data_IF_432946134996
#
_entry.id   IF_432946134996
#
_cell.length_a   1.000
_cell.length_b   1.000
_cell.length_c   1.000
_cell.angle_alpha   90.00
_cell.angle_beta   90.00
_cell.angle_gamma   90.00
#
_symmetry.space_group_name_H-M   'P 1'
#
loop_
_entity.id
_entity.type
_entity.pdbx_description
1 polymer ?
#
# COMPACT_ATOMS: atom_id res chain seq x y z
N UNK A 1 1.09 8.95 2.26
CA UNK A 1 1.52 7.55 1.59
C UNK A 1 2.99 8.65 1.08
N UNK A 2 3.30 9.58 0.34
CA UNK A 2 4.48 9.83 -0.41
C UNK A 2 5.69 10.08 1.10
N UNK A 3 5.17 10.76 2.29
CA UNK A 3 6.05 10.71 2.98
C UNK A 3 6.41 9.53 4.27
N UNK A 4 6.24 8.41 3.39
CA UNK A 4 6.34 7.38 3.57
C UNK A 4 5.54 6.54 4.59
N UNK A 5 4.69 7.07 5.22
CA UNK A 5 3.01 6.20 5.62
C UNK A 5 2.59 4.99 5.41
N UNK A 6 3.32 4.23 5.61
CA UNK A 6 2.45 2.50 5.32
C UNK A 6 1.01 2.56 5.19
N UNK A 7 0.33 2.21 3.91
CA UNK A 7 -0.81 1.31 3.80
C UNK A 7 -0.92 0.14 2.94
N UNK A 8 -1.86 -0.60 3.97
CA UNK A 8 -2.08 -2.04 3.47
C UNK A 8 -4.10 -1.52 2.84
N UNK A 9 -3.80 -2.06 2.06
CA UNK A 9 -5.40 -2.12 1.18
C UNK A 9 -6.27 -3.42 0.62
N UNK A 10 -6.72 -3.53 0.88
CA UNK A 10 -7.51 -4.60 0.65
C UNK A 10 -9.52 -4.61 -0.11
N UNK A 11 -9.22 -5.11 -1.17
CA UNK A 11 -10.64 -4.68 -2.35
C UNK A 11 -11.18 -3.26 -2.18
N UNK A 12 -12.25 -3.01 -1.64
CA UNK A 12 -12.54 -1.61 -2.13
C UNK A 12 -11.28 -0.66 -1.37
N UNK A 13 -10.48 -1.04 -0.55
CA UNK A 13 -9.26 0.00 -0.37
C UNK A 13 -8.30 -0.01 -1.54
N UNK A 14 -8.43 -1.01 -2.55
CA UNK A 14 -7.22 -1.36 -4.02
C UNK A 14 -7.88 0.23 -4.84
N UNK A 15 -9.64 -0.22 -4.83
CA UNK A 15 -10.41 0.53 -5.66
C UNK A 15 -10.46 2.09 -5.28
N UNK A 16 -10.24 2.21 -3.90
CA UNK A 16 -10.52 3.47 -3.44
C UNK A 16 -8.48 4.15 -4.20
N UNK A 17 -7.63 3.57 -4.12
CA UNK A 17 -6.45 4.12 -4.05
C UNK A 17 -6.28 3.99 -6.23
N UNK A 18 -6.70 3.54 -6.61
CA UNK A 18 -6.69 3.47 -8.18
C UNK A 18 -7.45 5.23 -8.74
N UNK A 19 -6.95 5.47 -9.69
CA UNK A 19 -7.75 6.93 -10.20
C UNK A 19 -9.49 7.32 -10.16
N UNK A 20 -9.75 5.67 -10.25
CA UNK A 20 -11.31 6.06 -10.49
C UNK A 20 -12.19 4.99 -10.64
N UNK A 21 -13.58 4.21 -10.23
CA UNK A 21 -14.26 3.38 -10.41
C UNK A 21 -15.18 3.80 -11.50
N UNK A 22 -15.21 3.28 -12.95
CA UNK A 22 -16.04 3.12 -13.60
C UNK A 22 -17.55 2.29 -12.95
N UNK A 23 -18.73 3.05 -13.38
CA UNK A 23 -19.87 2.15 -12.83
C UNK A 23 -20.93 3.06 -14.19
N UNK A 24 -21.69 2.00 -14.88
CA UNK A 24 -22.15 2.75 -16.13
C UNK A 24 -21.13 3.26 -17.18
N UNK A 25 -21.84 3.95 -17.19
CA UNK A 25 -21.24 5.11 -18.46
C UNK A 25 -20.52 6.11 -17.54
N UNK A 26 -20.38 6.47 -16.10
CA UNK A 26 -20.10 6.89 -15.52
C UNK A 26 -18.58 6.66 -14.75
N UNK A 27 -17.70 7.98 -14.60
CA UNK A 27 -16.30 7.80 -14.39
C UNK A 27 -16.26 8.50 -12.36
N UNK A 28 -15.93 7.94 -11.76
CA UNK A 28 -15.76 8.26 -10.30
C UNK A 28 -14.37 8.59 -9.86
N UNK A 29 -13.68 9.62 -9.58
CA UNK A 29 -12.41 10.05 -9.79
C UNK A 29 -12.16 9.61 -7.68
N UNK A 30 -11.10 8.87 -7.69
CA UNK A 30 -10.65 8.22 -6.48
C UNK A 30 -9.37 9.12 -6.89
N UNK A 31 -8.36 8.39 -5.70
CA UNK A 31 -6.87 9.45 -5.10
C UNK A 31 -6.13 9.08 -5.89
N UNK A 32 -5.76 8.02 -6.77
CA UNK A 32 -5.20 8.06 -8.15
C UNK A 32 -3.65 7.69 -7.54
N UNK A 33 -3.27 6.93 -6.51
CA UNK A 33 -2.13 6.45 -6.01
C UNK A 33 -1.86 5.49 -7.57
N UNK A 34 -2.95 4.26 -7.55
CA UNK A 34 -2.32 3.83 -8.70
C UNK A 34 -3.25 4.42 -10.29
N UNK A 35 -2.47 4.33 -11.17
CA UNK A 35 -2.87 4.78 -12.19
C UNK A 35 -4.27 3.90 -13.20
N UNK A 36 -5.14 3.09 -12.56
CA UNK A 36 -5.81 2.55 -12.98
C UNK A 36 -7.71 2.64 -12.99
N UNK A 37 -8.09 2.23 -13.65
CA UNK A 37 -9.21 2.35 -13.80
C UNK A 37 -10.05 0.96 -13.17
N UNK A 38 -11.02 0.94 -12.09
CA UNK A 38 -11.63 -0.04 -11.54
C UNK A 38 -12.84 -0.44 -12.79
N UNK A 39 -13.64 -1.28 -13.25
CA UNK A 39 -15.04 -1.33 -13.33
C UNK A 39 -15.74 -2.51 -13.00
N UNK A 40 -16.86 -1.58 -12.47
CA UNK A 40 -18.11 -2.74 -11.63
C UNK A 40 -18.77 -3.18 -12.55
N UNK A 41 -18.30 -4.55 -12.40
CA UNK A 41 -19.15 -5.28 -12.89
C UNK A 41 -20.45 -5.98 -12.42
N UNK A 42 -21.88 -6.92 -13.06
CA UNK A 42 -23.06 -7.49 -12.53
C UNK A 42 -22.19 -8.83 -12.17
N UNK A 43 -21.26 -9.37 -12.69
CA UNK A 43 -21.07 -10.80 -12.25
C UNK A 43 -19.94 -10.91 -11.12
N UNK A 44 -19.72 -12.03 -10.08
CA UNK A 44 -18.40 -12.13 -9.48
C UNK A 44 -16.87 -12.37 -10.54
N UNK A 45 -15.97 -11.63 -10.25
CA UNK A 45 -14.69 -12.10 -10.70
C UNK A 45 -13.89 -12.67 -10.33
N UNK A 46 -13.62 -12.65 -8.62
CA UNK A 46 -12.72 -13.69 -7.82
C UNK A 46 -14.59 -13.90 -6.77
N UNK A 47 -14.24 -15.44 -6.23
CA UNK A 47 -15.18 -15.18 -5.23
C UNK A 47 -14.61 -16.72 -4.65
N UNK A 48 -14.36 -16.63 -3.17
CA UNK A 48 -13.63 -17.84 -2.24
C UNK A 48 -12.47 -17.57 -1.70
N UNK A 49 -11.92 -19.11 -1.49
CA UNK A 49 -10.72 -18.86 -0.56
C UNK A 49 -9.78 -18.20 -1.41
N UNK A 50 -8.74 -17.71 -1.52
CA UNK A 50 -7.59 -17.76 -1.11
C UNK A 50 -6.23 -17.99 -0.44
N UNK A 51 -5.11 -18.32 -1.55
CA UNK A 51 -3.75 -18.89 -0.74
C UNK A 51 -2.76 -18.07 -1.48
N UNK A 52 -2.18 -17.17 -0.94
CA UNK A 52 -1.17 -16.28 -1.74
C UNK A 52 0.06 -16.68 -0.94
N UNK A 53 1.29 -16.72 -2.09
CA UNK A 53 2.71 -16.85 -1.30
C UNK A 53 2.96 -15.44 -1.82
N UNK A 54 4.00 -14.93 -1.09
CA UNK A 54 4.96 -13.50 -1.11
C UNK A 54 5.77 -13.98 -2.05
N UNK A 55 6.09 -13.35 -3.50
CA UNK A 55 7.13 -13.72 -4.03
C UNK A 55 7.94 -12.54 -4.69
N UNK A 56 7.39 -11.19 -4.40
CA UNK A 56 8.54 -10.07 -4.37
C UNK A 56 8.38 -9.22 -2.80
N UNK A 57 9.20 -8.29 -3.39
CA UNK A 57 9.81 -7.58 -1.57
C UNK A 57 8.23 -6.46 -1.38
N UNK A 58 7.95 -6.19 -0.62
CA UNK A 58 7.03 -5.35 0.07
C UNK A 58 7.23 -5.05 1.45
N UNK A 59 6.72 -3.88 2.07
CA UNK A 59 7.05 -3.66 3.44
C UNK A 59 6.55 -4.27 4.21
N UNK A 60 5.47 -5.66 4.21
CA UNK A 60 4.71 -6.31 5.08
C UNK A 60 5.00 -7.19 5.34
N UNK A 61 5.56 -8.47 4.15
CA UNK A 61 5.84 -9.83 4.46
C UNK A 61 7.04 -9.92 4.12
N UNK A 62 7.50 -10.91 4.50
CA UNK A 62 9.14 -11.67 3.79
C UNK A 62 8.44 -12.32 2.72
N UNK A 63 9.68 -12.44 1.65
CA UNK A 63 9.24 -13.51 0.24
C UNK A 63 9.27 -15.09 1.07
N UNK A 64 8.11 -15.63 0.74
CA UNK A 64 8.16 -17.08 1.00
C UNK A 64 6.77 -17.28 1.82
N UNK A 65 6.36 -15.84 2.75
CA UNK A 65 5.36 -15.67 3.28
C UNK A 65 3.88 -16.30 2.84
N UNK A 66 3.41 -17.36 3.16
CA UNK A 66 2.00 -18.15 2.44
C UNK A 66 0.98 -17.19 3.26
N UNK A 67 0.09 -16.76 3.30
CA UNK A 67 -1.25 -16.04 3.51
C UNK A 67 -2.51 -16.85 3.35
N UNK A 68 -3.57 -16.63 3.85
CA UNK A 68 -4.28 -17.47 3.59
C UNK A 68 -5.65 -16.16 3.64
N UNK A 69 -6.34 -16.20 2.55
CA UNK A 69 -7.95 -15.17 2.85
C UNK A 69 -8.83 -15.19 1.85
N UNK A 70 -9.40 -14.77 1.77
CA UNK A 70 -10.36 -14.86 0.95
C UNK A 70 -11.04 -13.81 -0.58
N UNK A 71 -11.76 -14.36 -1.55
CA UNK A 71 -12.46 -12.98 -2.33
C UNK A 71 -13.32 -12.95 -2.68
N UNK A 72 -14.23 -11.94 -2.92
CA UNK A 72 -15.08 -11.59 -3.03
C UNK A 72 -15.24 -10.10 -3.86
N UNK A 73 -14.99 -10.27 -4.96
CA UNK A 73 -15.49 -9.14 -5.86
C UNK A 73 -16.18 -8.87 -7.13
N UNK A 74 -16.75 -8.06 -7.40
CA UNK A 74 -17.34 -7.94 -9.28
C UNK A 74 -16.60 -6.85 -9.83
N UNK A 75 -15.86 -6.30 -9.18
CA UNK A 75 -14.63 -5.02 -9.86
C UNK A 75 -13.60 -5.74 -10.48
N UNK A 76 -12.93 -5.29 -11.61
CA UNK A 76 -11.97 -5.28 -12.52
C UNK A 76 -10.81 -4.33 -12.75
N UNK A 77 -9.88 -4.83 -12.67
CA UNK A 77 -8.94 -3.25 -13.30
C UNK A 77 -9.33 -3.23 -14.62
N UNK A 78 -9.67 -1.67 -15.39
CA UNK A 78 -9.71 -1.30 -16.50
C UNK A 78 -8.52 -1.76 -17.63
N UNK A 79 -8.74 -2.45 -18.63
CA UNK A 79 -7.89 -2.56 -19.90
C UNK A 79 -7.59 -3.91 -19.90
N UNK A 80 -5.79 -4.68 -20.45
CA UNK A 80 -5.03 -5.55 -20.31
C UNK A 80 -3.86 -5.52 -19.46
N UNK A 81 -4.17 -5.94 -18.44
CA UNK A 81 -2.66 -5.86 -17.83
C UNK A 81 -2.18 -7.09 -18.06
N UNK A 82 -0.67 -6.31 -18.43
CA UNK A 82 0.55 -7.46 -18.55
C UNK A 82 1.00 -7.48 -16.94
N UNK A 83 1.12 -8.77 -16.71
CA UNK A 83 1.26 -8.91 -15.39
C UNK A 83 3.45 -9.07 -15.01
N UNK A 84 3.65 -8.80 -16.12
CA UNK A 84 5.07 -8.42 -16.03
C UNK A 84 5.45 -6.69 -15.71
N UNK A 85 4.39 -6.14 -16.70
CA UNK A 85 4.38 -4.38 -16.06
C UNK A 85 3.84 -3.88 -14.83
N UNK A 86 3.52 -4.74 -13.52
CA UNK A 86 3.23 -4.58 -12.46
C UNK A 86 4.20 -4.82 -11.22
N UNK A 87 4.21 -3.86 -10.01
CA UNK A 87 5.16 -4.42 -8.79
C UNK A 87 4.22 -5.49 -8.73
N UNK A 88 3.54 -6.41 -9.16
CA UNK A 88 2.97 -7.59 -7.88
C UNK A 88 3.69 -8.05 -7.07
N UNK A 89 3.02 -8.25 -5.58
CA UNK A 89 3.66 -8.78 -4.71
C UNK A 89 3.20 -10.20 -4.43
N UNK A 90 1.83 -10.74 -4.73
CA UNK A 90 1.54 -11.94 -4.41
C UNK A 90 1.21 -12.78 -6.06
N UNK A 91 1.96 -14.37 -5.40
CA UNK A 91 1.38 -15.28 -6.32
C UNK A 91 0.20 -15.68 -5.94
N UNK A 92 -0.82 -16.01 -6.71
CA UNK A 92 -2.17 -17.03 -5.83
C UNK A 92 -1.33 -18.44 -6.52
N UNK A 93 -1.53 -19.56 -5.40
CA UNK A 93 -1.84 -21.01 -5.64
C UNK A 93 -3.27 -20.95 -5.35
N UNK A 94 -4.28 -20.28 -4.79
CA UNK A 94 -5.53 -20.46 -5.10
C UNK A 94 -6.42 -19.35 -5.01
N UNK A 95 -7.33 -19.04 -6.09
CA UNK A 95 -8.05 -17.70 -6.19
C UNK A 95 -7.57 -17.35 -7.58
N UNK A 96 -8.43 -15.86 -7.65
CA UNK A 96 -8.10 -15.05 -9.03
C UNK A 96 -7.36 -13.98 -8.88
N UNK A 97 -7.31 -13.18 -7.37
CA UNK A 97 -6.36 -12.21 -7.61
C UNK A 97 -7.06 -10.91 -8.38
N UNK A 98 -6.26 -9.66 -8.98
CA UNK A 98 -6.44 -9.29 -9.55
C UNK A 98 -6.05 -9.22 -11.19
N UNK A 99 -5.06 -10.33 -11.84
CA UNK A 99 -4.78 -10.68 -12.90
C UNK A 99 -4.37 -12.29 -13.13
N UNK A 100 -4.77 -13.18 -13.90
CA UNK A 100 -4.27 -14.27 -14.15
C UNK A 100 -3.26 -14.96 -12.62
N UNK A 101 -4.08 -14.61 -11.50
CA UNK A 101 -3.48 -15.32 -10.56
C UNK A 101 -2.45 -14.42 -10.40
N UNK A 102 -2.45 -13.13 -10.13
CA UNK A 102 -1.14 -12.15 -9.96
C UNK A 102 -2.30 -11.72 -8.41
N UNK A 103 -1.81 -10.79 -7.78
CA UNK A 103 -2.53 -10.37 -6.11
C UNK A 103 -1.43 -9.32 -5.83
N UNK A 104 -1.85 -8.24 -5.47
CA UNK A 104 -1.28 -7.25 -4.42
C UNK A 104 0.02 -6.06 -5.27
N UNK A 105 -0.47 -5.35 -5.69
CA UNK A 105 0.62 -3.95 -5.91
C UNK A 105 1.11 -3.51 -5.18
N UNK A 106 2.40 -3.14 -5.29
CA UNK A 106 2.77 -2.35 -4.17
C UNK A 106 3.49 -1.53 -5.01
N UNK A 107 3.37 -0.16 -4.29
CA UNK A 107 3.60 1.43 -4.89
C UNK A 107 4.60 1.72 -3.21
N UNK A 108 5.64 1.92 -3.54
CA UNK A 108 6.25 2.68 -1.97
C UNK A 108 6.16 1.57 -1.14
N UNK A 109 5.67 2.20 -0.16
CA UNK A 109 5.29 1.49 1.08
C UNK A 109 3.53 1.22 1.22
N UNK A 110 3.19 1.33 -0.10
CA UNK A 110 1.75 1.40 0.10
C UNK A 110 1.75 -0.29 -0.94
N UNK A 111 0.54 -1.31 0.21
CA UNK A 111 0.35 -2.33 -0.72
C UNK A 111 -1.34 -2.73 -0.85
N UNK A 112 -1.38 -3.31 -1.82
CA UNK A 112 -3.01 -3.06 -1.76
C UNK A 112 -3.33 -4.24 -2.99
N UNK A 113 -4.58 -5.37 -2.68
CA UNK A 113 -4.92 -6.15 -3.44
C UNK A 113 -6.37 -6.83 -2.72
N UNK A 114 -6.95 -7.42 -4.08
CA UNK A 114 -8.18 -8.33 -3.48
C UNK A 114 -8.62 -8.55 -2.42
N UNK A 115 -7.48 -10.11 -2.21
CA UNK A 115 -7.87 -10.82 -1.51
C UNK A 115 -8.12 -10.11 0.24
N UNK A 116 -9.05 -10.44 1.13
CA UNK A 116 -9.18 -10.27 2.54
C UNK A 116 -8.47 -11.36 3.13
N UNK A 117 -7.38 -10.70 3.94
CA UNK A 117 -6.41 -11.74 5.01
C UNK A 117 -7.45 -11.83 6.17
N UNK A 118 -7.69 -13.50 6.38
CA UNK A 118 -8.16 -13.61 8.06
C UNK A 118 -7.26 -13.55 8.99
N UNK A 119 -7.21 -12.63 9.17
CA UNK A 119 -6.48 -11.99 10.31
C UNK A 119 -5.99 -13.22 11.50
N UNK A 120 -7.21 -13.91 11.89
CA UNK A 120 -6.97 -14.69 13.10
C UNK A 120 -6.08 -16.27 12.30
N UNK A 121 -5.99 -16.02 11.12
CA UNK A 121 -5.48 -17.34 10.57
C UNK A 121 -4.30 -17.07 9.57
N UNK A 122 -3.88 -15.81 10.24
CA UNK A 122 -2.73 -15.55 9.92
C UNK A 122 -1.85 -14.46 10.84
N UNK A 123 -1.29 -15.02 11.52
CA UNK A 123 -0.70 -14.05 13.55
C UNK A 123 0.62 -12.53 12.29
N UNK A 124 0.98 -13.21 11.28
CA UNK A 124 1.94 -12.00 11.02
C UNK A 124 1.34 -11.11 10.17
N UNK A 125 -0.09 -11.16 10.25
CA UNK A 125 -0.90 -9.70 9.62
C UNK A 125 -0.56 -8.60 10.95
N UNK A 126 -1.03 -8.47 11.80
CA UNK A 126 -1.02 -7.28 12.83
C UNK A 126 0.55 -8.01 13.24
N UNK A 127 1.39 -8.37 13.33
CA UNK A 127 2.98 -8.09 13.67
C UNK A 127 3.51 -7.42 12.37
N UNK A 128 2.83 -7.59 10.85
CA UNK A 128 3.22 -7.21 9.57
C UNK A 128 3.23 -5.26 9.62
N UNK A 129 1.87 -5.50 10.44
CA UNK A 129 1.43 -3.72 10.39
C UNK A 129 1.84 -2.98 11.26
N UNK A 130 1.96 -3.62 12.22
CA UNK A 130 2.89 -2.62 13.97
C UNK A 130 4.21 -2.38 13.51
N UNK A 131 4.73 -3.14 12.75
CA UNK A 131 6.48 -3.37 12.38
C UNK A 131 6.74 -1.93 11.39
N UNK A 132 5.53 -2.35 10.54
CA UNK A 132 4.77 -1.08 9.37
C UNK A 132 5.54 0.10 9.92
N UNK A 133 4.24 0.54 10.56
CA UNK A 133 4.10 1.29 11.60
C UNK A 133 5.29 1.87 12.42
N UNK A 134 5.89 1.28 13.03
CA UNK A 134 7.47 1.23 13.87
C UNK A 134 8.42 1.80 12.86
N UNK A 135 8.07 1.03 11.58
CA UNK A 135 9.93 1.95 10.56
C UNK A 135 9.08 3.39 10.34
N UNK A 136 8.12 3.32 9.95
CA UNK A 136 7.49 4.94 9.73
C UNK A 136 7.60 6.09 11.28
N UNK A 137 7.66 5.47 12.32
CA UNK A 137 7.65 6.38 13.55
C UNK A 137 9.12 6.74 13.60
N UNK A 138 10.09 5.97 13.22
CA UNK A 138 11.63 5.62 13.23
C UNK A 138 11.98 6.76 11.98
N UNK A 139 11.37 6.66 10.44
CA UNK A 139 11.89 7.54 9.45
C UNK A 139 11.37 8.98 10.32
N UNK A 140 10.42 9.25 10.61
CA UNK A 140 9.20 10.56 11.08
C UNK A 140 10.86 11.41 12.20
N UNK A 141 11.41 10.67 13.04
CA UNK A 141 11.99 10.97 14.73
C UNK A 141 13.46 11.05 13.61
N UNK A 142 13.88 10.51 12.19
CA UNK A 142 15.32 10.79 11.78
C UNK A 142 14.94 12.36 10.87
N UNK A 143 13.67 12.25 10.43
CA UNK A 143 14.00 14.13 9.38
C UNK A 143 13.50 14.90 10.32
N UNK A 144 12.88 14.46 11.30
CA UNK A 144 12.69 15.66 12.25
C UNK A 144 14.06 16.52 13.49
N UNK A 145 14.84 15.07 13.45
CA UNK A 145 16.01 15.47 14.17
C UNK A 145 16.96 16.44 13.40
N UNK A 146 17.06 15.91 12.12
CA UNK A 146 18.32 16.87 11.22
C UNK A 146 17.65 18.40 10.84
N UNK A 147 16.53 19.15 11.24
CA UNK A 147 15.81 20.11 11.40
C UNK A 147 16.18 21.52 12.62
N UNK A 148 16.94 20.44 13.15
CA UNK A 148 17.20 20.84 14.58
C UNK A 148 18.63 21.93 15.02
N UNK A 149 19.58 22.09 14.63
CA UNK A 149 20.52 23.00 14.51
C UNK A 149 21.06 23.71 13.91
N UNK A 150 20.45 25.52 14.02
CA UNK A 150 21.12 26.46 13.55
C UNK A 150 20.25 27.38 14.52
N UNK A 151 20.44 27.75 15.71
CA UNK A 151 20.47 29.16 16.58
C UNK A 151 21.62 29.05 17.25
N UNK A 152 22.88 29.96 16.63
CA UNK A 152 23.47 30.65 16.45
C UNK A 152 23.42 31.75 17.25
N UNK A 153 23.71 31.35 18.44
CA UNK A 153 23.38 32.60 19.73
C UNK A 153 24.17 33.73 19.24
N UNK A 154 23.66 35.30 18.88
CA UNK A 154 24.54 36.14 18.69
C UNK A 154 25.19 36.07 19.81
N UNK A 155 26.77 36.39 19.91
CA UNK A 155 27.79 37.06 21.01
C UNK A 155 27.32 38.49 21.51
N UNK A 156 27.39 38.55 22.80
CA UNK A 156 26.90 39.91 23.49
C UNK A 156 28.33 40.31 23.20
N UNK A 157 27.87 41.62 22.34
CA UNK A 157 29.26 42.56 21.91
C UNK A 157 28.95 44.14 23.23
N UNK A 158 29.97 43.85 24.03
CA UNK A 158 30.00 44.60 25.09
C UNK A 158 30.52 46.08 24.39
N UNK A 159 29.84 47.10 24.46
CA UNK A 159 30.17 48.27 23.84
C UNK A 159 31.36 48.99 25.19
N UNK A 160 32.50 49.58 24.55
CA UNK A 160 33.20 50.22 25.75
C UNK A 160 32.55 51.67 25.80
N UNK A 161 32.23 52.11 26.89
CA UNK A 161 32.60 53.55 27.48
C UNK A 161 34.04 54.19 27.34
N UNK A 162 34.32 55.45 26.55
CA UNK A 162 35.14 56.43 26.16
C UNK A 162 34.48 57.51 25.73
N UNK A 163 34.69 58.48 26.35
CA UNK A 163 34.94 60.34 26.18
C UNK A 163 34.00 60.57 25.39
#
# INVERSE_FOLDING_TARGET
MEAGLPVYAECGGLMFLCRGIRHQEKLYPMVGVFPFEIILGTKPQGHGYTVMECVNPNPFYPKGTILRGHEFHYSRIAGRLDPGSFPFVFRLNKGHGIVAGWDGICYKNVLAGYSHLHAAGNELWADAMIAAAGSYKRLKTSISGDCGLDRVRPESQSIPTGY
#
